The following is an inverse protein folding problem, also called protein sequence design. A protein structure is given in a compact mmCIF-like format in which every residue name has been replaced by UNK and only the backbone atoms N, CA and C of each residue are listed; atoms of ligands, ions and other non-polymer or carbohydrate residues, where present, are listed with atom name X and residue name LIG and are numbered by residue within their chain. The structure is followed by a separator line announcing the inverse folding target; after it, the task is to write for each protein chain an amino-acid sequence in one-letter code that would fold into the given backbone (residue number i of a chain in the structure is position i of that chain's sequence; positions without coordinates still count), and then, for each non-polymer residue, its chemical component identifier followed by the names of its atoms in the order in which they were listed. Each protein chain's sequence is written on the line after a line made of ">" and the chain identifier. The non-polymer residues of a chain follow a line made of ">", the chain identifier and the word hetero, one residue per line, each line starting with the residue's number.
data_IF_515268531858
#
_entry.id   IF_515268531858
#
_cell.length_a   1.000
_cell.length_b   1.000
_cell.length_c   1.000
_cell.angle_alpha   90.00
_cell.angle_beta   90.00
_cell.angle_gamma   90.00
#
_symmetry.space_group_name_H-M   'P 1'
#
loop_
_entity.id
_entity.type
_entity.pdbx_description
1 polymer ?
#
# COMPACT_ATOMS: atom_id res chain seq x y z
N UNK A 1 -0.89 -83.71 -2.46
CA UNK A 1 -0.28 -83.63 -1.29
C UNK A 1 1.49 -83.14 -2.40
N UNK A 2 2.53 -81.61 -2.01
CA UNK A 2 3.05 -81.14 -2.45
C UNK A 2 3.54 -81.08 -4.08
N UNK A 3 4.08 -80.14 -4.67
CA UNK A 3 4.55 -78.35 -4.37
C UNK A 3 5.42 -78.29 -5.33
N UNK A 4 5.14 -76.96 -5.86
CA UNK A 4 6.46 -76.33 -6.54
C UNK A 4 7.58 -76.52 -7.91
N UNK A 5 7.71 -76.17 -8.71
CA UNK A 5 8.77 -75.69 -9.64
C UNK A 5 8.70 -74.68 -10.69
N UNK A 6 9.33 -73.39 -10.45
CA UNK A 6 9.21 -72.21 -10.95
C UNK A 6 10.94 -72.67 -12.12
N UNK A 7 10.99 -72.03 -13.06
CA UNK A 7 11.02 -70.53 -13.60
C UNK A 7 11.53 -70.39 -15.19
N UNK A 8 10.77 -69.42 -15.57
CA UNK A 8 10.86 -69.21 -17.43
C UNK A 8 11.96 -68.36 -17.35
N UNK A 9 12.74 -68.47 -18.30
CA UNK A 9 13.35 -67.38 -19.20
C UNK A 9 14.44 -66.13 -19.10
N UNK A 10 15.61 -66.43 -19.68
CA UNK A 10 16.50 -65.73 -19.10
C UNK A 10 16.72 -65.58 -21.17
N UNK A 11 17.46 -63.74 -20.91
CA UNK A 11 17.72 -63.65 -22.64
C UNK A 11 17.21 -61.70 -22.71
N UNK A 12 18.29 -61.23 -22.55
CA UNK A 12 18.48 -59.71 -23.00
C UNK A 12 19.72 -59.41 -23.80
N UNK A 13 19.29 -58.67 -24.94
CA UNK A 13 20.10 -57.93 -25.21
C UNK A 13 19.21 -56.73 -26.04
N UNK A 14 20.08 -55.27 -25.91
CA UNK A 14 19.42 -54.12 -27.00
C UNK A 14 18.73 -53.31 -26.44
N UNK A 15 18.86 -52.06 -25.86
CA UNK A 15 19.58 -51.16 -26.31
C UNK A 15 19.36 -50.05 -25.93
N UNK A 16 20.36 -49.24 -25.28
CA UNK A 16 20.49 -47.39 -24.65
C UNK A 16 20.02 -46.48 -26.03
N UNK A 17 18.73 -45.80 -25.98
CA UNK A 17 18.58 -44.38 -26.40
C UNK A 17 18.00 -43.51 -25.40
N UNK A 18 18.97 -42.86 -24.26
CA UNK A 18 18.46 -41.76 -23.72
C UNK A 18 18.00 -40.68 -24.71
N UNK A 19 16.45 -40.15 -24.80
CA UNK A 19 16.21 -38.44 -24.60
C UNK A 19 15.46 -37.88 -23.75
N UNK A 20 16.90 -36.87 -23.93
CA UNK A 20 16.50 -35.60 -22.86
C UNK A 20 14.86 -34.98 -22.78
N UNK A 21 14.51 -34.63 -21.18
CA UNK A 21 13.45 -34.53 -20.91
C UNK A 21 14.15 -32.74 -20.21
N UNK A 22 13.91 -31.88 -21.13
CA UNK A 22 14.02 -30.64 -20.87
C UNK A 22 12.96 -30.17 -19.41
N UNK A 23 13.36 -29.79 -18.51
CA UNK A 23 12.79 -29.47 -17.36
C UNK A 23 11.35 -28.74 -17.07
N UNK A 24 10.65 -29.17 -16.94
CA UNK A 24 9.10 -28.78 -16.72
C UNK A 24 9.48 -27.78 -15.34
N UNK A 25 9.82 -26.21 -15.48
CA UNK A 25 9.43 -25.38 -14.72
C UNK A 25 8.15 -24.93 -14.32
N UNK A 26 8.10 -25.48 -12.91
CA UNK A 26 7.45 -25.43 -11.88
C UNK A 26 6.58 -23.79 -12.23
N UNK A 27 5.48 -24.08 -12.25
CA UNK A 27 4.79 -22.68 -12.12
C UNK A 27 5.27 -21.76 -11.19
N UNK A 28 5.38 -20.95 -11.54
CA UNK A 28 5.94 -19.91 -10.44
C UNK A 28 4.57 -19.25 -9.50
N UNK A 29 5.19 -19.46 -8.04
CA UNK A 29 3.79 -19.18 -7.31
C UNK A 29 3.25 -17.33 -7.42
N UNK A 30 2.33 -17.60 -7.87
CA UNK A 30 1.63 -16.02 -7.71
C UNK A 30 1.40 -15.89 -6.67
N UNK A 31 2.64 -14.85 -6.15
CA UNK A 31 2.42 -14.18 -4.53
C UNK A 31 1.26 -13.74 -4.60
N UNK A 32 0.52 -14.22 -3.27
CA UNK A 32 -0.55 -13.70 -2.86
C UNK A 32 -0.57 -12.22 -2.69
N UNK A 33 -0.93 -11.27 -3.05
CA UNK A 33 -1.51 -9.45 -3.01
C UNK A 33 -1.78 -9.50 -1.45
N UNK A 34 -1.29 -8.74 -0.73
CA UNK A 34 -1.55 -8.75 0.50
C UNK A 34 -2.18 -7.34 0.70
N UNK A 35 -3.12 -6.91 0.82
CA UNK A 35 -4.08 -5.99 1.32
C UNK A 35 -4.23 -5.59 2.75
N UNK A 36 -3.50 -4.36 3.37
CA UNK A 36 -3.89 -4.15 4.51
C UNK A 36 -4.99 -2.46 4.02
N UNK A 37 -5.72 -2.45 4.80
CA UNK A 37 -6.82 -1.59 4.50
C UNK A 37 -7.29 -0.85 5.73
N UNK A 38 -7.13 0.38 6.17
CA UNK A 38 -7.86 0.96 7.39
C UNK A 38 -8.61 2.14 7.06
N UNK A 39 -9.32 2.28 8.22
CA UNK A 39 -10.69 2.99 8.02
C UNK A 39 -9.90 4.24 9.24
N UNK A 40 -9.88 5.40 8.91
CA UNK A 40 -9.89 6.74 10.04
C UNK A 40 -11.20 6.92 10.07
N UNK A 41 -12.32 7.53 10.93
CA UNK A 41 -13.72 7.91 10.87
C UNK A 41 -13.73 8.84 11.85
N UNK A 42 -13.85 9.98 11.38
CA UNK A 42 -14.45 11.44 12.40
C UNK A 42 -15.90 10.25 12.74
N UNK A 43 -16.28 10.62 14.29
CA UNK A 43 -17.54 10.39 15.14
C UNK A 43 -17.96 11.07 16.18
N UNK A 44 -17.49 12.60 15.40
CA UNK A 44 -17.94 13.83 16.23
C UNK A 44 -19.59 14.39 16.17
N UNK A 45 -20.46 15.29 16.93
CA UNK A 45 -21.38 15.61 16.88
C UNK A 45 -21.86 15.98 15.08
N UNK A 46 -21.08 16.42 14.37
CA UNK A 46 -21.50 17.27 12.97
C UNK A 46 -21.14 16.24 12.00
N UNK A 47 -21.48 15.00 12.44
CA UNK A 47 -20.71 13.79 11.85
C UNK A 47 -22.17 12.84 11.38
N UNK A 48 -23.21 13.41 12.58
CA UNK A 48 -24.90 13.33 12.44
C UNK A 48 -25.45 12.66 11.14
N UNK A 49 -25.51 13.70 10.27
CA UNK A 49 -25.88 13.00 8.91
C UNK A 49 -25.15 12.49 7.96
N UNK A 50 -23.26 12.38 8.33
CA UNK A 50 -22.80 11.40 7.50
C UNK A 50 -22.85 10.35 7.77
N UNK A 51 -23.04 10.01 8.75
CA UNK A 51 -22.39 8.72 9.64
C UNK A 51 -22.59 7.53 9.20
N UNK A 52 -24.16 7.48 9.21
CA UNK A 52 -24.80 6.19 8.44
C UNK A 52 -24.23 6.31 7.11
N UNK A 53 -23.89 7.44 6.42
CA UNK A 53 -23.79 7.34 4.79
C UNK A 53 -21.56 6.66 5.05
N UNK A 54 -20.89 7.24 5.95
CA UNK A 54 -19.97 6.42 5.73
C UNK A 54 -19.89 4.98 6.20
N UNK A 55 -20.63 4.97 6.87
CA UNK A 55 -20.52 2.96 7.24
C UNK A 55 -20.96 2.12 6.05
N UNK A 56 -22.16 3.15 5.65
CA UNK A 56 -22.73 2.14 4.58
C UNK A 56 -21.27 1.97 3.45
N UNK A 57 -21.08 2.77 3.44
CA UNK A 57 -19.81 3.55 2.41
C UNK A 57 -18.52 2.26 2.35
N UNK A 58 -18.63 2.34 3.98
CA UNK A 58 -16.97 1.77 4.06
C UNK A 58 -17.44 -0.20 3.89
N UNK A 59 -18.52 -0.44 4.58
CA UNK A 59 -19.31 -1.91 4.29
C UNK A 59 -19.42 -2.56 2.46
N UNK A 60 -19.72 -1.31 1.83
CA UNK A 60 -19.76 -1.44 0.45
C UNK A 60 -17.94 -1.37 -0.32
N UNK A 61 -17.16 -0.37 0.18
CA UNK A 61 -15.43 -0.83 -0.04
C UNK A 61 -14.99 -1.94 0.10
N UNK A 62 -15.51 -2.89 1.64
CA UNK A 62 -15.04 -4.04 1.86
C UNK A 62 -15.58 -4.78 0.95
N UNK A 63 -16.90 -4.80 0.78
CA UNK A 63 -17.44 -6.50 0.17
C UNK A 63 -16.50 -6.49 -1.26
N UNK A 64 -16.40 -4.78 -1.94
CA UNK A 64 -15.96 -5.24 -3.45
C UNK A 64 -14.54 -5.25 -3.35
N UNK A 65 -13.48 -5.22 -2.33
CA UNK A 65 -12.47 -5.32 -2.45
C UNK A 65 -12.28 -6.57 -2.18
N UNK A 66 -13.14 -7.43 -1.18
CA UNK A 66 -12.55 -8.33 -0.55
C UNK A 66 -13.52 -9.65 -2.05
N UNK A 67 -14.44 -9.10 -2.91
CA UNK A 67 -15.07 -9.98 -4.02
C UNK A 67 -14.42 -9.82 -5.27
N UNK A 68 -13.78 -8.96 -5.12
CA UNK A 68 -13.01 -8.84 -7.07
C UNK A 68 -11.55 -9.19 -6.76
N UNK A 69 -10.49 -9.26 -5.15
CA UNK A 69 -9.30 -9.65 -5.02
C UNK A 69 -9.44 -11.15 -4.72
N UNK A 70 -8.30 -11.76 -5.92
CA UNK A 70 -7.88 -12.99 -4.91
C UNK A 70 -6.69 -12.40 -4.11
N UNK A 71 -6.68 -11.49 -2.88
CA UNK A 71 -5.67 -11.16 -2.23
C UNK A 71 -6.30 -11.23 -0.48
N UNK A 72 -5.24 -11.75 0.28
CA UNK A 72 -5.39 -11.42 1.40
C UNK A 72 -5.53 -10.14 2.55
N UNK A 73 -6.89 -9.77 2.52
CA UNK A 73 -7.20 -8.74 3.10
C UNK A 73 -7.35 -8.28 4.68
N UNK A 74 -6.95 -7.58 4.72
CA UNK A 74 -7.21 -7.20 6.42
C UNK A 74 -7.41 -5.86 6.67
N UNK A 75 -8.38 -5.40 7.66
CA UNK A 75 -8.96 -4.42 7.84
C UNK A 75 -8.56 -3.68 9.18
N UNK A 76 -8.49 -2.68 9.64
CA UNK A 76 -8.40 -2.10 10.84
C UNK A 76 -9.37 -0.23 10.70
N UNK A 77 -10.13 0.16 12.17
CA UNK A 77 -10.51 0.97 12.08
C UNK A 77 -10.18 1.81 13.50
N UNK A 78 -9.85 3.13 13.41
CA UNK A 78 -9.42 4.01 14.08
C UNK A 78 -10.97 5.08 13.92
N UNK A 79 -11.21 5.47 15.09
CA UNK A 79 -12.48 6.16 15.30
C UNK A 79 -11.86 7.64 16.34
N UNK A 80 -11.87 8.49 15.56
CA UNK A 80 -11.60 9.67 16.44
C UNK A 80 -12.97 10.67 16.60
N UNK A 81 -12.76 11.54 17.50
CA UNK A 81 -13.27 12.79 18.18
C UNK A 81 -12.55 13.60 18.68
N UNK A 82 -12.64 14.55 19.94
CA UNK A 82 -12.02 15.44 20.27
C UNK A 82 -11.33 15.34 21.55
N UNK A 83 -10.34 16.60 21.88
CA UNK A 83 -10.11 16.71 23.20
C UNK A 83 -10.50 17.33 24.27
N UNK A 84 -10.62 16.55 25.44
CA UNK A 84 -11.02 17.46 26.42
C UNK A 84 -11.09 18.46 26.81
N UNK A 85 -11.37 19.77 26.48
CA UNK A 85 -12.88 19.51 27.67
C UNK A 85 -13.85 19.43 26.80
N UNK A 86 -13.76 19.57 25.51
CA UNK A 86 -14.80 19.43 24.36
C UNK A 86 -15.14 17.93 24.27
N UNK A 87 -14.73 16.85 24.26
CA UNK A 87 -15.18 15.37 24.29
C UNK A 87 -14.71 15.12 25.75
N UNK A 88 -15.31 13.73 26.90
CA UNK A 88 -14.72 13.47 27.64
C UNK A 88 -14.88 11.97 27.66
N UNK A 89 -15.33 11.26 26.23
CA UNK A 89 -15.76 10.35 26.17
C UNK A 89 -14.22 9.34 25.63
N UNK A 90 -13.67 9.97 24.25
CA UNK A 90 -12.48 9.55 23.65
C UNK A 90 -11.58 10.78 23.11
N UNK A 91 -10.46 10.44 22.90
CA UNK A 91 -9.86 11.24 21.83
C UNK A 91 -9.86 10.38 20.05
N UNK A 92 -9.13 9.28 20.61
CA UNK A 92 -9.15 8.41 19.41
C UNK A 92 -9.44 6.54 20.24
N UNK A 93 -10.22 6.27 19.36
CA UNK A 93 -10.33 4.36 19.50
C UNK A 93 -10.07 3.54 18.63
N UNK A 94 -9.24 2.42 18.72
CA UNK A 94 -8.68 1.80 17.68
C UNK A 94 -8.67 0.27 17.81
N UNK A 95 -9.23 -0.21 16.41
CA UNK A 95 -9.48 -1.52 16.36
C UNK A 95 -8.31 -1.78 14.97
N UNK A 96 -7.54 -2.79 15.99
CA UNK A 96 -6.28 -3.06 14.50
C UNK A 96 -6.76 -3.87 13.39
N UNK A 97 -5.94 -3.83 12.74
CA UNK A 97 -6.05 -5.49 11.47
C UNK A 97 -6.68 -6.45 12.04
N UNK A 98 -7.80 -7.01 11.45
CA UNK A 98 -8.37 -7.88 11.30
C UNK A 98 -9.05 -8.78 9.99
N UNK A 99 -8.43 -9.96 9.57
CA UNK A 99 -9.34 -10.47 8.08
C UNK A 99 -10.77 -11.12 8.32
N UNK A 100 -11.37 -10.69 9.90
CA UNK A 100 -12.83 -10.48 9.63
C UNK A 100 -14.07 -9.79 9.43
N UNK A 101 -14.47 -9.82 8.17
CA UNK A 101 -15.25 -8.82 7.62
C UNK A 101 -16.57 -8.95 8.85
N UNK A 102 -16.66 -9.72 9.62
CA UNK A 102 -17.68 -9.47 10.46
C UNK A 102 -17.03 -8.68 11.64
N UNK A 103 -16.11 -8.52 12.03
CA UNK A 103 -15.37 -8.12 12.83
C UNK A 103 -15.75 -6.20 12.31
N UNK A 104 -14.99 -5.98 11.46
CA UNK A 104 -14.89 -4.33 11.21
C UNK A 104 -16.54 -3.93 10.83
N UNK A 105 -17.63 -4.75 10.69
CA UNK A 105 -18.87 -4.54 10.43
C UNK A 105 -19.31 -4.06 11.98
N UNK A 106 -19.50 -4.84 12.48
CA UNK A 106 -19.55 -4.92 14.42
C UNK A 106 -18.68 -3.53 14.67
N UNK A 107 -17.49 -3.46 14.15
CA UNK A 107 -16.94 -2.38 15.06
C UNK A 107 -17.94 -0.88 14.27
N UNK A 108 -18.30 -0.92 12.28
CA UNK A 108 -18.61 0.14 12.01
C UNK A 108 -20.26 0.39 12.56
N UNK A 109 -20.88 -0.88 13.35
CA UNK A 109 -21.84 -0.67 13.89
C UNK A 109 -22.07 0.33 15.66
N UNK A 110 -20.81 0.10 15.77
CA UNK A 110 -20.54 0.81 17.35
C UNK A 110 -20.50 2.39 17.36
N UNK A 111 -20.07 2.66 15.98
CA UNK A 111 -19.68 3.99 15.42
C UNK A 111 -20.94 5.20 15.76
N UNK A 112 -21.07 5.94 16.53
CA UNK A 112 -22.03 7.11 16.53
C UNK A 112 -21.48 8.48 16.93
N UNK A 113 -21.92 9.22 15.88
CA UNK A 113 -21.65 10.69 16.05
C UNK A 113 -21.98 11.62 17.48
N UNK A 114 -21.41 12.03 18.41
CA UNK A 114 -21.73 12.66 19.38
C UNK A 114 -20.69 13.73 19.65
N UNK A 115 -20.41 14.58 20.35
CA UNK A 115 -18.69 15.52 21.28
C UNK A 115 -18.56 16.40 19.92
N UNK A 116 -17.53 16.91 20.23
CA UNK A 116 -16.82 17.62 19.25
C UNK A 116 -16.66 19.12 19.74
N UNK A 117 -17.81 20.13 20.27
CA UNK A 117 -17.98 20.77 21.14
C UNK A 117 -17.53 21.87 20.48
N UNK A 118 -16.35 22.33 19.97
CA UNK A 118 -16.20 23.15 19.13
C UNK A 118 -16.26 22.67 17.26
N UNK A 119 -15.29 23.04 16.03
CA UNK A 119 -15.42 22.68 14.54
C UNK A 119 -14.48 22.19 14.35
N UNK A 120 -12.43 22.25 14.91
CA UNK A 120 -11.92 21.45 14.69
C UNK A 120 -11.73 20.42 15.37
N UNK A 121 -11.16 19.40 14.82
CA UNK A 121 -11.45 18.01 15.60
C UNK A 121 -9.75 17.37 15.39
N UNK A 122 -9.63 15.99 16.54
CA UNK A 122 -8.46 15.65 16.63
C UNK A 122 -8.20 14.70 15.53
N UNK A 123 -7.75 15.63 14.39
CA UNK A 123 -7.44 15.02 13.09
C UNK A 123 -6.19 14.23 12.93
N UNK A 124 -5.29 15.05 13.68
CA UNK A 124 -3.78 14.95 13.75
C UNK A 124 -3.41 13.70 14.92
N UNK A 125 -4.33 13.35 15.59
CA UNK A 125 -3.98 12.17 16.77
C UNK A 125 -4.29 10.91 15.70
N UNK A 126 -5.78 11.15 15.02
CA UNK A 126 -6.30 10.05 14.22
C UNK A 126 -5.21 9.65 13.23
N UNK A 127 -4.49 10.63 12.33
CA UNK A 127 -3.60 9.81 11.38
C UNK A 127 -2.46 9.07 12.19
N UNK A 128 -1.70 10.16 13.57
CA UNK A 128 -1.16 9.41 14.35
C UNK A 128 -1.53 7.72 14.90
N UNK A 129 -2.86 7.79 14.98
CA UNK A 129 -3.23 6.47 15.48
C UNK A 129 -3.14 5.22 13.94
N UNK A 130 -3.27 5.98 12.38
CA UNK A 130 -3.08 5.39 11.69
C UNK A 130 -1.70 4.66 11.30
N UNK A 131 -0.69 5.41 11.33
CA UNK A 131 0.67 5.32 11.51
C UNK A 131 1.20 4.15 12.08
N UNK A 132 0.46 4.07 13.53
CA UNK A 132 1.07 3.35 14.36
C UNK A 132 0.25 1.71 14.63
N UNK A 133 -0.53 1.41 13.65
CA UNK A 133 -1.29 0.40 13.01
C UNK A 133 -0.31 -0.83 12.66
N UNK A 134 -0.73 -2.05 13.16
CA UNK A 134 0.28 -3.22 12.93
C UNK A 134 0.17 -3.26 11.51
N UNK A 135 0.45 -2.61 10.65
CA UNK A 135 0.49 -2.91 9.27
C UNK A 135 1.64 -3.95 8.71
N UNK A 136 1.37 -4.86 7.67
CA UNK A 136 2.12 -5.66 7.07
C UNK A 136 3.86 -5.31 5.94
N UNK A 137 4.47 -5.29 6.67
CA UNK A 137 5.45 -5.11 5.61
C UNK A 137 5.24 -5.52 3.89
N UNK A 138 4.99 -6.86 3.50
CA UNK A 138 4.86 -7.19 2.62
C UNK A 138 3.15 -6.47 2.40
N UNK A 139 2.54 -5.67 2.38
CA UNK A 139 1.16 -5.36 2.27
C UNK A 139 1.34 -3.95 1.58
N UNK A 140 0.20 -3.66 0.00
CA UNK A 140 -0.31 -2.40 0.39
C UNK A 140 -0.98 -1.68 1.42
N UNK A 141 -0.39 -0.75 1.65
CA UNK A 141 -0.81 -0.07 2.43
C UNK A 141 -1.82 1.03 2.24
N UNK A 142 -3.31 0.93 2.69
CA UNK A 142 -3.88 1.96 2.28
C UNK A 142 -5.07 3.13 3.43
N UNK A 143 -5.02 3.96 3.80
CA UNK A 143 -6.47 4.54 4.47
C UNK A 143 -6.99 4.80 3.77
N UNK A 144 -8.83 4.94 4.61
CA UNK A 144 -9.17 5.89 4.12
C UNK A 144 -9.74 6.57 5.50
N UNK A 145 -9.68 7.77 5.15
CA UNK A 145 -9.52 9.18 6.08
C UNK A 145 -10.72 9.92 5.64
N UNK A 146 -11.83 9.50 6.77
CA UNK A 146 -13.33 10.11 6.72
C UNK A 146 -13.94 11.37 7.67
N UNK A 147 -14.08 12.52 7.17
CA UNK A 147 -13.69 13.63 8.38
C UNK A 147 -14.93 14.39 7.81
N UNK A 148 -15.65 15.04 8.35
CA UNK A 148 -16.01 16.36 8.10
C UNK A 148 -15.86 18.48 8.52
N UNK A 149 -14.69 17.78 9.16
CA UNK A 149 -14.11 19.20 10.17
C UNK A 149 -12.46 19.33 9.88
N UNK A 150 -12.41 20.41 10.31
CA UNK A 150 -10.24 20.80 9.90
C UNK A 150 -9.62 19.98 10.96
N UNK A 151 -8.84 20.05 11.22
CA UNK A 151 -7.65 19.94 12.47
C UNK A 151 -7.52 20.84 13.37
N UNK A 152 -7.69 21.33 14.91
CA UNK A 152 -6.73 21.91 15.48
C UNK A 152 -6.07 23.31 15.21
N UNK A 153 -5.33 23.82 15.16
CA UNK A 153 -4.38 25.18 14.76
C UNK A 153 -4.33 25.35 13.28
N UNK A 154 -5.46 24.82 12.31
CA UNK A 154 -6.02 25.11 11.62
C UNK A 154 -6.97 26.79 10.83
N UNK A 155 -8.01 26.54 11.86
CA UNK A 155 -9.36 27.57 11.74
C UNK A 155 -9.02 28.30 12.60
N UNK A 156 -9.28 30.03 12.13
CA UNK A 156 -8.83 31.05 12.79
C UNK A 156 -9.99 31.55 13.64
N UNK A 157 -10.71 30.75 13.24
CA UNK A 157 -12.24 31.63 14.32
C UNK A 157 -12.76 30.06 15.11
N UNK A 158 -13.28 30.24 16.52
CA UNK A 158 -13.68 28.82 17.37
C UNK A 158 -13.17 27.60 18.01
N UNK A 159 -11.48 27.57 17.39
CA UNK A 159 -10.98 26.87 18.09
C UNK A 159 -10.48 26.97 19.43
N UNK A 160 -11.02 26.21 19.97
CA UNK A 160 -10.58 26.43 21.46
C UNK A 160 -9.14 25.18 21.66
N UNK A 161 -8.49 24.92 20.28
CA UNK A 161 -7.08 24.76 20.78
C UNK A 161 -6.12 25.05 19.37
N UNK A 162 -6.01 26.58 19.56
CA UNK A 162 -5.76 27.34 17.98
C UNK A 162 -3.82 27.15 18.09
N UNK A 163 -3.54 26.66 18.78
CA UNK A 163 -1.88 26.34 18.89
C UNK A 163 -1.90 24.67 18.21
N UNK A 164 -3.18 23.71 17.99
CA UNK A 164 -2.80 23.00 17.50
C UNK A 164 -3.23 21.66 18.01
N UNK A 165 -3.07 20.43 17.85
CA UNK A 165 -3.37 19.30 18.97
C UNK A 165 -2.42 19.38 20.04
N UNK A 166 -3.38 18.95 21.40
CA UNK A 166 -2.39 19.39 22.75
C UNK A 166 -1.77 18.76 22.92
N UNK A 167 -1.56 17.23 21.90
CA UNK A 167 -0.22 16.29 22.17
C UNK A 167 1.10 16.38 21.31
N UNK A 168 1.06 17.70 21.05
CA UNK A 168 2.29 18.80 20.19
C UNK A 168 2.41 17.85 18.47
N UNK A 169 1.13 17.11 18.16
CA UNK A 169 0.73 16.41 16.70
C UNK A 169 0.81 17.35 15.39
N UNK A 170 1.26 17.58 14.78
CA UNK A 170 1.21 18.37 13.50
C UNK A 170 0.99 17.34 12.19
N UNK A 171 -0.37 17.52 12.09
CA UNK A 171 -0.89 16.69 10.60
C UNK A 171 -0.21 16.56 9.29
N UNK A 172 0.96 17.61 9.08
CA UNK A 172 1.22 17.58 7.86
C UNK A 172 2.72 16.83 8.17
N UNK A 173 3.44 16.97 9.20
CA UNK A 173 4.25 16.21 9.74
C UNK A 173 4.16 14.81 9.97
N UNK A 174 2.73 14.40 10.53
CA UNK A 174 2.39 13.25 10.87
C UNK A 174 2.04 12.20 9.19
N UNK A 175 1.67 12.82 8.37
CA UNK A 175 1.30 13.17 6.83
C UNK A 175 2.44 12.49 6.24
N UNK A 176 3.46 13.11 6.79
CA UNK A 176 4.64 12.99 5.66
C UNK A 176 5.20 11.61 6.10
N UNK A 177 5.20 11.29 7.91
CA UNK A 177 5.59 9.81 8.34
C UNK A 177 4.81 8.79 7.69
N UNK A 178 3.30 8.81 7.29
CA UNK A 178 2.40 8.09 6.22
C UNK A 178 3.20 7.57 5.21
N UNK A 179 3.61 8.82 4.51
CA UNK A 179 4.14 8.57 3.33
C UNK A 179 5.33 7.76 2.71
N UNK A 180 6.24 8.36 4.40
CA UNK A 180 7.66 7.39 4.49
C UNK A 180 7.23 5.67 5.01
N UNK A 181 6.54 5.65 5.65
CA UNK A 181 6.13 4.18 5.95
C UNK A 181 4.81 3.20 4.21
N UNK A 182 5.14 4.21 3.29
CA UNK A 182 4.34 3.90 2.23
C UNK A 182 2.81 3.77 2.34
N UNK A 183 2.33 4.07 3.42
CA UNK A 183 0.85 4.12 4.25
C UNK A 183 0.01 5.23 2.64
N UNK A 184 -0.86 5.11 2.04
CA UNK A 184 -1.13 5.95 1.09
C UNK A 184 -2.44 6.35 1.91
N UNK A 185 -2.35 7.58 1.36
CA UNK A 185 -4.12 8.24 2.39
C UNK A 185 -4.84 8.39 1.69
N UNK A 186 -6.17 8.41 1.26
CA UNK A 186 -7.35 8.44 0.76
C UNK A 186 -8.70 9.06 1.53
N UNK A 187 -8.60 10.53 1.15
CA UNK A 187 -9.74 11.49 2.23
C UNK A 187 -11.46 11.44 1.23
N UNK A 188 -11.89 10.20 2.39
CA UNK A 188 -13.34 10.72 2.13
C UNK A 188 -13.95 12.15 2.40
N UNK A 189 -14.07 13.22 1.79
CA UNK A 189 -14.69 14.50 2.81
C UNK A 189 -16.05 14.65 2.58
N UNK A 190 -16.89 15.09 3.94
CA UNK A 190 -18.10 15.03 4.21
C UNK A 190 -18.65 15.93 3.34
N UNK A 191 -19.27 16.59 2.12
CA UNK A 191 -19.51 17.84 1.92
C UNK A 191 -20.53 17.79 2.38
N UNK A 192 -21.48 19.09 2.53
CA UNK A 192 -20.83 20.79 1.94
C UNK A 192 -19.69 21.17 3.19
N UNK A 193 -20.23 20.09 4.33
CA UNK A 193 -19.41 20.77 5.91
C UNK A 193 -18.06 20.99 5.78
N UNK A 194 -17.09 19.85 5.17
CA UNK A 194 -15.69 19.99 4.69
C UNK A 194 -15.19 21.20 3.64
N UNK A 195 -15.69 21.84 3.23
CA UNK A 195 -15.58 22.49 1.92
C UNK A 195 -14.76 23.48 1.85
N UNK A 196 -15.18 24.12 3.33
CA UNK A 196 -13.80 25.41 3.69
C UNK A 196 -12.66 24.50 4.01
N UNK A 197 -12.17 23.56 4.36
CA UNK A 197 -10.96 23.03 4.33
C UNK A 197 -10.65 21.59 3.39
N UNK A 198 -11.49 21.62 2.30
CA UNK A 198 -10.76 20.58 1.39
C UNK A 198 -9.48 20.61 0.70
N UNK A 199 -9.37 22.24 0.32
CA UNK A 199 -7.78 22.03 0.07
C UNK A 199 -6.23 21.19 0.72
N UNK A 200 -6.45 21.59 2.13
CA UNK A 200 -6.02 20.74 3.18
C UNK A 200 -5.73 19.82 3.40
N UNK A 201 -7.04 18.91 3.01
CA UNK A 201 -7.33 17.33 2.85
C UNK A 201 -6.92 16.86 1.57
N UNK A 202 -7.10 17.66 0.51
CA UNK A 202 -6.17 17.30 -0.49
C UNK A 202 -4.86 17.41 -0.34
N UNK A 203 -4.21 18.14 -0.03
CA UNK A 203 -2.90 18.51 0.34
C UNK A 203 -2.19 17.19 1.02
N UNK A 204 -3.06 16.55 2.22
CA UNK A 204 -3.13 15.22 2.85
C UNK A 204 -2.69 14.40 1.90
N UNK A 205 -3.80 14.02 1.21
CA UNK A 205 -4.01 12.88 0.17
C UNK A 205 -2.94 12.79 -0.75
N UNK A 206 -2.17 14.00 -1.37
CA UNK A 206 -1.35 14.35 -2.49
C UNK A 206 -0.07 14.00 -1.41
N UNK A 207 -0.16 14.38 -0.61
CA UNK A 207 1.48 13.91 -0.06
C UNK A 207 1.85 12.46 0.08
N UNK A 208 0.65 11.75 0.03
CA UNK A 208 0.76 9.85 0.15
C UNK A 208 1.01 9.59 -1.00
N UNK A 209 0.60 10.46 -2.02
CA UNK A 209 0.00 9.94 -3.63
C UNK A 209 -1.48 9.31 -3.75
N UNK A 210 -2.17 9.81 -2.56
CA UNK A 210 -3.38 9.64 -3.00
C UNK A 210 -4.42 10.66 -3.33
N UNK A 211 -5.75 10.62 -2.81
CA UNK A 211 -6.99 11.48 -4.10
C UNK A 211 -7.99 11.48 -2.35
N UNK A 212 -8.79 12.93 -2.80
CA UNK A 212 -10.19 13.21 -2.53
C UNK A 212 -10.75 12.96 -2.87
N UNK A 213 -12.26 12.54 -2.26
CA UNK A 213 -13.03 11.60 -2.87
C UNK A 213 -14.41 12.41 -2.09
N UNK A 214 -15.56 13.32 -2.77
CA UNK A 214 -16.45 13.48 -1.85
C UNK A 214 -17.31 12.17 -1.16
N UNK A 215 -17.54 11.83 0.10
CA UNK A 215 -18.19 10.69 0.71
C UNK A 215 -19.36 10.44 0.11
N UNK A 216 -20.50 11.06 -0.72
CA UNK A 216 -21.82 10.93 -1.64
C UNK A 216 -21.14 9.79 -2.52
N UNK A 217 -19.41 9.94 -3.17
CA UNK A 217 -19.33 9.24 -4.38
C UNK A 217 -18.48 8.27 -4.08
N UNK A 218 -18.74 7.71 -2.95
CA UNK A 218 -17.78 6.36 -2.37
C UNK A 218 -17.42 5.02 -2.89
N UNK A 219 -18.63 4.90 -4.31
CA UNK A 219 -18.62 3.80 -5.28
C UNK A 219 -17.22 4.31 -6.05
N UNK A 220 -16.96 5.15 -6.07
CA UNK A 220 -15.68 6.04 -7.27
C UNK A 220 -14.55 5.43 -6.09
N UNK A 221 -14.59 5.64 -4.91
CA UNK A 221 -13.26 5.58 -3.60
C UNK A 221 -13.14 3.82 -3.79
N UNK A 222 -14.11 3.19 -3.70
CA UNK A 222 -14.01 1.74 -4.24
C UNK A 222 -13.09 1.71 -5.70
N UNK A 223 -13.55 2.08 -6.08
CA UNK A 223 -12.64 1.82 -7.87
C UNK A 223 -11.28 2.65 -7.79
N UNK A 224 -11.47 3.47 -7.16
CA UNK A 224 -9.91 4.12 -6.98
C UNK A 224 -9.16 3.41 -6.23
N UNK A 225 -9.20 3.22 -4.79
CA UNK A 225 -8.46 2.08 -3.77
C UNK A 225 -8.05 1.01 -5.03
N UNK A 226 -9.42 0.03 -5.37
CA UNK A 226 -9.37 -0.95 -6.27
C UNK A 226 -7.78 -0.85 -7.00
N UNK A 227 -8.36 0.12 -8.02
CA UNK A 227 -7.73 0.50 -9.16
C UNK A 227 -6.19 0.63 -8.67
N UNK A 228 -5.84 1.59 -7.95
CA UNK A 228 -4.59 1.93 -7.42
C UNK A 228 -3.45 1.27 -6.65
N UNK A 229 -4.40 -0.23 -6.27
CA UNK A 229 -3.89 -1.00 -5.27
C UNK A 229 -3.61 -2.04 -6.31
N UNK A 230 -4.26 -2.37 -7.44
CA UNK A 230 -4.16 -3.17 -8.33
C UNK A 230 -3.00 -2.64 -9.67
N UNK A 231 -3.18 -1.45 -9.64
CA UNK A 231 -1.84 -0.70 -10.30
C UNK A 231 -0.19 -0.41 -9.32
N UNK A 232 -0.35 -0.51 -8.12
CA UNK A 232 0.62 -0.43 -7.20
C UNK A 232 1.44 -1.81 -7.29
N UNK A 233 0.76 -2.94 -7.19
CA UNK A 233 0.86 -4.47 -6.87
C UNK A 233 1.43 -4.88 -8.54
N UNK A 234 0.76 -4.18 -9.68
CA UNK A 234 1.76 -4.59 -11.19
C UNK A 234 2.50 -4.07 -11.41
N UNK A 235 2.87 -2.63 -10.32
CA UNK A 235 3.96 -1.94 -10.86
C UNK A 235 4.88 -2.49 -9.76
N UNK A 236 4.82 -3.07 -8.79
CA UNK A 236 5.86 -3.72 -7.52
C UNK A 236 6.13 -5.39 -8.44
N UNK A 237 5.18 -6.09 -9.14
CA UNK A 237 5.35 -7.45 -10.00
C UNK A 237 6.57 -6.91 -11.47
N UNK A 238 6.21 -5.84 -12.13
CA UNK A 238 7.22 -5.29 -13.07
C UNK A 238 8.58 -4.35 -12.55
N UNK A 239 8.51 -3.81 -11.19
CA UNK A 239 9.78 -3.22 -10.89
C UNK A 239 10.74 -4.63 -10.28
N UNK A 240 10.04 -5.96 -9.82
CA UNK A 240 11.10 -6.99 -9.75
C UNK A 240 11.81 -7.70 -10.91
N UNK A 241 10.76 -7.87 -11.80
CA UNK A 241 10.96 -8.01 -13.26
C UNK A 241 12.24 -7.41 -13.91
N UNK A 242 12.40 -6.56 -13.67
CA UNK A 242 13.12 -5.24 -13.72
C UNK A 242 14.58 -5.46 -13.34
N UNK A 243 14.61 -5.54 -11.83
CA UNK A 243 15.45 -5.99 -11.24
C UNK A 243 16.22 -7.21 -11.91
N UNK A 244 15.46 -8.33 -11.71
CA UNK A 244 16.16 -9.45 -11.97
C UNK A 244 16.60 -9.69 -13.36
N UNK A 245 16.16 -8.75 -14.02
CA UNK A 245 16.79 -8.62 -15.45
C UNK A 245 18.07 -7.31 -15.50
N UNK A 246 18.18 -6.36 -14.79
CA UNK A 246 19.08 -6.34 -14.26
C UNK A 246 20.48 -6.49 -13.91
N UNK A 247 19.75 -7.59 -12.83
CA UNK A 247 21.17 -8.78 -12.29
C UNK A 247 21.00 -9.35 -13.21
N UNK A 248 20.31 -9.89 -13.46
CA UNK A 248 21.24 -11.17 -15.13
C UNK A 248 21.63 -10.48 -16.03
N UNK A 249 21.51 -9.60 -16.62
CA UNK A 249 22.38 -8.56 -17.41
C UNK A 249 23.69 -8.21 -16.63
N UNK A 250 23.66 -7.90 -15.87
CA UNK A 250 25.28 -7.48 -15.11
C UNK A 250 25.90 -8.56 -14.97
N UNK A 251 25.32 -9.48 -14.60
CA UNK A 251 26.01 -11.00 -14.00
C UNK A 251 26.36 -11.51 -15.68
N UNK A 252 25.94 -11.44 -17.16
CA UNK A 252 26.24 -11.44 -18.10
C UNK A 252 27.33 -11.17 -18.51
N UNK A 253 27.98 -9.71 -17.98
CA UNK A 253 28.54 -8.74 -18.43
C UNK A 253 30.45 -9.27 -18.35
N UNK A 254 30.92 -8.75 -18.97
CA UNK A 254 32.65 -9.84 -18.79
C UNK A 254 33.34 -8.56 -17.98
N UNK A 255 32.51 -6.59 -18.67
CA UNK A 255 33.48 -6.09 -18.17
C UNK A 255 32.98 -4.99 -17.63
N UNK A 256 33.40 -3.88 -16.57
CA UNK A 256 32.42 -2.46 -16.46
C UNK A 256 31.62 -2.04 -17.46
N UNK A 257 30.12 -2.71 -17.42
CA UNK A 257 29.24 -1.61 -18.14
C UNK A 257 28.70 -0.43 -17.38
N UNK A 258 28.84 0.26 -18.39
CA UNK A 258 27.90 1.61 -18.14
C UNK A 258 26.99 1.72 -17.94
N UNK A 259 26.04 2.25 -16.95
CA UNK A 259 24.75 2.75 -16.97
C UNK A 259 23.91 2.75 -17.50
N UNK A 260 24.14 3.61 -18.61
CA UNK A 260 23.35 4.33 -19.63
C UNK A 260 23.01 2.78 -20.63
N UNK A 261 24.11 1.93 -20.73
CA UNK A 261 24.26 0.65 -21.41
C UNK A 261 23.14 -0.55 -21.15
N UNK A 262 23.34 -0.28 -19.29
CA UNK A 262 22.51 -1.83 -19.25
C UNK A 262 21.33 -0.85 -18.85
N UNK A 263 21.04 0.36 -18.89
CA UNK A 263 19.56 0.71 -19.22
C UNK A 263 18.92 0.73 -20.38
N UNK A 264 19.77 0.75 -21.06
CA UNK A 264 19.27 0.77 -22.93
C UNK A 264 18.75 -1.13 -23.05
N UNK A 265 19.87 -1.95 -22.85
CA UNK A 265 19.65 -3.54 -22.44
C UNK A 265 18.15 -3.34 -22.07
N UNK A 266 18.16 -3.17 -20.90
CA UNK A 266 17.09 -3.56 -19.66
C UNK A 266 15.81 -2.96 -20.56
N UNK A 267 15.76 -1.80 -21.04
CA UNK A 267 14.71 -1.25 -21.71
C UNK A 267 14.02 -1.79 -23.12
N UNK A 268 15.26 -2.67 -23.72
CA UNK A 268 15.12 -3.19 -25.09
C UNK A 268 14.38 -4.32 -24.82
N UNK A 269 14.76 -4.92 -23.81
CA UNK A 269 14.51 -6.49 -23.43
C UNK A 269 12.78 -6.37 -22.87
N UNK A 270 12.82 -5.59 -21.79
CA UNK A 270 11.34 -5.28 -21.81
C UNK A 270 10.24 -4.80 -22.53
N UNK A 271 10.69 -3.84 -23.59
CA UNK A 271 9.82 -3.52 -24.58
C UNK A 271 9.95 -4.79 -25.65
N UNK A 272 10.96 -5.68 -25.51
CA UNK A 272 10.36 -7.19 -26.72
C UNK A 272 9.57 -7.86 -26.17
N UNK A 273 9.40 -7.78 -24.84
CA UNK A 273 8.46 -8.77 -23.83
C UNK A 273 6.98 -8.62 -24.02
N UNK A 274 6.82 -6.92 -24.49
CA UNK A 274 5.49 -5.90 -24.82
C UNK A 274 5.21 -5.26 -24.04
N UNK A 275 6.16 -4.86 -22.96
CA UNK A 275 6.06 -3.45 -22.04
C UNK A 275 5.25 -2.51 -22.78
N UNK A 276 4.10 -1.68 -22.80
CA UNK A 276 3.73 -0.55 -23.36
C UNK A 276 4.09 0.79 -23.05
N UNK A 277 4.40 0.61 -21.15
CA UNK A 277 4.31 2.10 -20.54
C UNK A 277 5.73 1.88 -20.10
N UNK A 278 6.44 1.86 -20.71
CA UNK A 278 8.34 2.07 -19.70
C UNK A 278 8.30 3.84 -19.57
N UNK A 279 7.91 4.82 -20.33
CA UNK A 279 8.11 6.09 -20.34
C UNK A 279 7.50 6.84 -19.29
N UNK A 280 7.03 6.71 -18.38
CA UNK A 280 6.10 7.70 -18.09
C UNK A 280 6.24 7.59 -16.26
N UNK A 281 6.77 6.47 -15.29
CA UNK A 281 7.29 6.96 -13.97
C UNK A 281 8.32 5.91 -13.62
N UNK A 282 8.82 5.17 -14.64
CA UNK A 282 10.02 4.49 -14.50
C UNK A 282 11.09 4.97 -14.62
N UNK A 283 11.65 5.60 -13.91
CA UNK A 283 13.18 6.06 -13.77
C UNK A 283 13.92 4.84 -13.68
N UNK A 284 14.16 4.05 -14.50
CA UNK A 284 14.90 3.03 -14.67
C UNK A 284 16.41 3.35 -13.76
N UNK A 285 16.47 4.49 -14.42
CA UNK A 285 17.88 5.18 -14.01
C UNK A 285 18.08 5.49 -12.46
N UNK A 286 16.73 5.77 -11.26
CA UNK A 286 16.68 5.51 -10.36
C UNK A 286 16.50 4.23 -9.65
N UNK A 287 16.26 3.48 -9.75
CA UNK A 287 16.43 2.08 -9.87
C UNK A 287 17.17 1.52 -9.69
N UNK A 288 18.49 1.49 -10.18
CA UNK A 288 20.14 1.44 -10.71
C UNK A 288 20.35 2.25 -9.49
N UNK A 289 19.95 3.27 -9.18
CA UNK A 289 20.89 3.56 -8.04
C UNK A 289 20.19 3.41 -6.49
N UNK A 290 19.24 2.93 -6.15
CA UNK A 290 18.98 2.31 -5.23
C UNK A 290 19.41 1.22 -5.01
N UNK A 291 19.91 -0.27 -6.25
CA UNK A 291 20.25 -1.22 -6.21
C UNK A 291 21.78 -1.25 -6.18
N UNK A 292 22.13 -0.24 -5.83
CA UNK A 292 23.70 -0.57 -5.53
C UNK A 292 24.63 -0.13 -7.12
N UNK A 293 23.97 -0.31 -8.42
CA UNK A 293 24.91 -0.79 -9.45
C UNK A 293 25.43 0.98 -9.91
N UNK A 294 24.77 2.44 -9.17
CA UNK A 294 25.63 3.66 -9.46
C UNK A 294 25.92 4.55 -8.05
N UNK A 295 26.85 4.71 -8.46
CA UNK A 295 27.87 5.79 -7.91
C UNK A 295 28.37 7.05 -8.69
N UNK A 296 27.92 8.27 -8.46
CA UNK A 296 28.19 8.65 -9.12
C UNK A 296 30.32 9.18 -9.46
N UNK A 297 30.41 9.43 -10.71
CA UNK A 297 31.52 10.19 -10.99
C UNK A 297 31.52 11.79 -11.20
N UNK A 298 31.98 12.11 -10.05
CA UNK A 298 32.39 13.74 -10.40
C UNK A 298 33.61 13.47 -10.36
N UNK A 299 34.08 14.65 -10.82
CA UNK A 299 35.18 14.24 -12.09
C UNK A 299 36.41 13.92 -11.25
N UNK A 300 37.30 12.81 -12.08
CA UNK A 300 38.63 12.89 -11.37
C UNK A 300 39.11 11.76 -10.85
N UNK A 301 39.73 10.96 -11.71
CA UNK A 301 40.41 9.88 -11.69
C UNK A 301 40.16 8.67 -9.97
N UNK A 302 39.94 7.51 -10.99
CA UNK A 302 40.14 5.95 -10.57
C UNK A 302 39.51 4.94 -9.48
N UNK A 303 38.95 3.62 -10.69
CA UNK A 303 38.95 2.82 -9.63
C UNK A 303 37.99 2.14 -9.45
N UNK A 304 36.88 0.99 -9.82
CA UNK A 304 36.20 0.08 -9.15
C UNK A 304 37.10 -0.70 -8.52
N UNK A 305 36.34 -1.14 -7.63
CA UNK A 305 36.65 -2.62 -6.45
C UNK A 305 35.60 -3.27 -6.90
N UNK A 306 35.30 -4.39 -7.39
CA UNK A 306 34.56 -5.58 -7.35
C UNK A 306 35.20 -6.43 -6.61
N UNK A 307 34.89 -6.36 -5.48
CA UNK A 307 35.01 -7.56 -4.32
C UNK A 307 33.99 -8.54 -3.98
N UNK A 308 33.98 -9.64 -3.81
CA UNK A 308 32.73 -9.92 -3.60
C UNK A 308 32.45 -9.92 -2.08
N UNK A 309 31.44 -9.74 -1.97
CA UNK A 309 30.81 -9.01 -0.43
C UNK A 309 30.63 -10.12 0.36
N UNK A 310 31.73 -10.01 1.13
CA UNK A 310 32.01 -11.18 2.44
C UNK A 310 30.63 -11.13 3.69
N UNK A 311 29.60 -11.91 3.60
CA UNK A 311 28.88 -12.82 4.90
C UNK A 311 28.25 -11.04 4.99
#
# INVERSE_FOLDING_TARGET
>A
MDASRQEDGAGKEEGDVAMDQSGDAAPKKTESKNLDLAFAMDCTGSMGSYIHQAQKNIRLIVEEIVSKEKADVCLALVEYRDHPPEDQTFVTRVNDFTSSVRSMKQWLDQCSASGGGDTPEAVADALHQVVKLRWREDSTKICVFIADAPPHGLSSSGDHFPNGCPDGLDPMVVTRELAEKGITLYIAGCEPSITAYKDFFMALAHLTGGQYVPLARADVLAKVIVGGAQEELSLQQLMEEVNQEVIHAAAQADEDIDAEDLTRQVHMKLKSRGFKHTNEKISLISILKEAGFCKYHDGGEKQLHCGPGSK
#
